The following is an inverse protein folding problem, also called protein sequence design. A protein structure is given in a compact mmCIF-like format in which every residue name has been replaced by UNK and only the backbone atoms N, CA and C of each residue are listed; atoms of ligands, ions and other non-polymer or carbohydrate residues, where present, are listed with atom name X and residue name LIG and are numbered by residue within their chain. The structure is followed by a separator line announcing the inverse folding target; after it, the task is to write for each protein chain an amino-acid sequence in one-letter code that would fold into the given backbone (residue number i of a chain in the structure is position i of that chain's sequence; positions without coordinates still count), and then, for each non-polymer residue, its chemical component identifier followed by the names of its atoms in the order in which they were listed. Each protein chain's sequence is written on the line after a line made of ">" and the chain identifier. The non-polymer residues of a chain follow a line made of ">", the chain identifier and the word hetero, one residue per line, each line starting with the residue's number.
data_IF_300563153657
#
_entry.id   IF_300563153657
#
_cell.length_a   1.000
_cell.length_b   1.000
_cell.length_c   1.000
_cell.angle_alpha   90.00
_cell.angle_beta   90.00
_cell.angle_gamma   90.00
#
_symmetry.space_group_name_H-M   'P 1'
#
loop_
_entity.id
_entity.type
_entity.pdbx_description
1 polymer ?
#
# COMPACT_ATOMS: atom_id res chain seq x y z
N UNK A 1 14.58 17.05 22.01
CA UNK A 1 15.34 16.02 21.29
C UNK A 1 13.81 14.92 20.84
N UNK A 2 12.63 15.04 20.18
CA UNK A 2 11.76 15.03 20.39
C UNK A 2 11.59 13.32 19.31
N UNK A 3 10.98 11.84 19.41
CA UNK A 3 11.01 11.07 18.27
C UNK A 3 10.03 11.32 17.51
N UNK A 4 10.67 11.87 16.28
CA UNK A 4 10.23 12.64 15.22
C UNK A 4 9.86 11.75 14.16
N UNK A 5 9.05 12.54 12.75
CA UNK A 5 9.09 11.69 11.51
C UNK A 5 10.59 11.04 10.89
N UNK A 6 11.52 12.07 11.63
CA UNK A 6 12.99 11.90 11.28
C UNK A 6 13.47 10.34 11.54
N UNK A 7 13.45 9.94 13.05
CA UNK A 7 13.76 8.86 13.31
C UNK A 7 13.15 8.01 13.22
N UNK A 8 11.78 7.83 12.74
CA UNK A 8 11.14 6.85 12.00
C UNK A 8 12.07 6.48 10.91
N UNK A 9 11.98 7.92 9.94
CA UNK A 9 12.42 8.22 8.56
C UNK A 9 14.18 6.49 8.31
N UNK A 10 14.84 7.22 9.27
CA UNK A 10 16.01 5.93 9.48
C UNK A 10 15.69 4.88 10.02
N UNK A 11 15.05 4.62 10.91
CA UNK A 11 14.21 2.95 10.72
C UNK A 11 13.99 2.68 9.88
N UNK A 12 13.15 3.43 8.89
CA UNK A 12 12.11 2.80 7.96
C UNK A 12 13.25 2.54 6.66
N UNK A 13 14.72 3.28 6.45
CA UNK A 13 15.64 2.85 5.53
C UNK A 13 16.46 1.95 6.11
N UNK A 14 17.02 1.52 7.68
CA UNK A 14 17.31 0.57 7.76
C UNK A 14 16.32 -1.41 7.53
N UNK A 15 14.84 -0.95 7.56
CA UNK A 15 14.11 -1.75 7.73
C UNK A 15 14.68 -2.00 5.68
N UNK A 16 14.23 -1.07 5.16
CA UNK A 16 14.01 -1.02 4.00
C UNK A 16 15.38 -1.83 3.01
N UNK A 17 16.25 -1.72 4.01
CA UNK A 17 17.64 -2.61 3.34
C UNK A 17 17.81 -3.88 3.80
N UNK A 18 17.66 -4.43 4.82
CA UNK A 18 17.36 -5.50 5.26
C UNK A 18 16.11 -6.39 4.94
N UNK A 19 14.87 -5.81 4.36
CA UNK A 19 13.72 -6.70 4.06
C UNK A 19 13.84 -6.86 2.20
N UNK A 20 14.82 -4.90 1.79
CA UNK A 20 14.49 -4.93 0.46
C UNK A 20 13.15 -4.23 -0.31
N UNK A 21 12.94 -3.41 -0.71
CA UNK A 21 11.63 -2.21 -1.03
C UNK A 21 10.90 -3.74 -1.87
N UNK A 22 11.20 -4.81 -2.61
CA UNK A 22 9.73 -5.72 -2.83
C UNK A 22 9.32 -6.07 -2.01
N UNK A 23 9.61 -6.80 -1.02
CA UNK A 23 9.18 -7.11 -0.32
C UNK A 23 7.98 -6.65 0.34
N UNK A 24 8.29 -5.63 0.91
CA UNK A 24 7.71 -4.64 1.37
C UNK A 24 6.38 -3.47 0.46
N UNK A 25 6.53 -3.63 -0.87
CA UNK A 25 5.59 -3.41 -1.85
C UNK A 25 4.73 -4.37 -1.70
N UNK A 26 5.12 -5.47 -1.84
CA UNK A 26 4.38 -6.79 -1.94
C UNK A 26 3.23 -6.97 -0.86
N UNK A 27 3.56 -6.25 0.28
CA UNK A 27 3.13 -6.88 1.96
C UNK A 27 2.67 -5.39 1.89
N UNK A 28 2.70 -3.85 1.61
CA UNK A 28 1.96 -3.17 1.48
C UNK A 28 0.56 -3.10 1.04
N UNK A 29 0.74 -3.60 -0.66
CA UNK A 29 -0.46 -3.55 -1.20
C UNK A 29 -1.20 -4.12 -1.12
N UNK A 30 -1.18 -5.49 -0.19
CA UNK A 30 -1.57 -6.47 0.26
C UNK A 30 -2.54 -6.12 1.76
N UNK A 31 -1.71 -4.95 2.48
CA UNK A 31 -2.19 -4.83 3.64
C UNK A 31 -2.82 -3.29 3.56
N UNK A 32 -2.57 -2.37 2.52
CA UNK A 32 -2.94 -1.24 2.10
C UNK A 32 -4.90 -1.54 1.29
N UNK A 33 -4.92 -2.65 1.06
CA UNK A 33 -6.25 -3.13 0.15
C UNK A 33 -7.41 -3.51 1.44
N UNK A 34 -6.66 -4.06 2.25
CA UNK A 34 -6.96 -4.71 3.68
C UNK A 34 -7.60 -3.27 4.44
N UNK A 35 -6.88 -2.38 4.46
CA UNK A 35 -7.05 -1.37 5.50
C UNK A 35 -8.10 -0.25 4.52
N UNK A 36 -7.69 0.07 3.20
CA UNK A 36 -8.54 1.04 2.72
C UNK A 36 -9.89 0.52 2.64
N UNK A 37 -10.33 -1.11 2.64
CA UNK A 37 -11.67 -1.81 2.82
C UNK A 37 -12.03 -1.43 4.79
N UNK A 38 -11.14 -1.72 5.55
CA UNK A 38 -11.92 -1.57 6.36
C UNK A 38 -11.92 -0.06 7.12
N UNK A 39 -10.96 1.16 6.31
CA UNK A 39 -11.69 2.56 6.66
C UNK A 39 -13.13 2.69 5.55
N UNK A 40 -13.25 2.05 4.51
CA UNK A 40 -14.61 2.47 3.80
C UNK A 40 -15.86 1.62 4.55
N UNK A 41 -15.38 0.66 5.11
CA UNK A 41 -16.56 0.02 6.02
C UNK A 41 -16.68 0.95 6.86
N UNK A 42 -16.26 1.40 7.70
CA UNK A 42 -15.67 2.57 9.01
C UNK A 42 -16.61 3.88 8.84
N UNK A 43 -16.20 4.49 7.65
CA UNK A 43 -16.63 5.69 6.80
C UNK A 43 -17.92 5.69 5.49
N UNK A 44 -18.60 4.32 5.75
CA UNK A 44 -20.00 3.95 5.28
C UNK A 44 -20.86 4.66 6.17
N UNK A 45 -20.86 4.71 7.57
CA UNK A 45 -21.91 5.34 8.56
C UNK A 45 -22.12 6.78 8.66
N UNK A 46 -21.04 7.47 7.68
CA UNK A 46 -21.32 9.38 8.03
C UNK A 46 -20.96 8.99 6.91
N UNK A 47 -21.74 9.21 5.93
CA UNK A 47 -22.19 9.70 4.16
C UNK A 47 -21.11 9.61 3.17
N UNK A 48 -21.49 8.84 2.63
CA UNK A 48 -21.18 7.71 1.05
C UNK A 48 -19.18 7.89 0.79
N UNK A 49 -18.54 6.77 0.86
CA UNK A 49 -17.37 7.10 -0.38
C UNK A 49 -17.63 6.02 -1.39
N UNK A 50 -17.40 6.74 -2.48
CA UNK A 50 -16.72 5.93 -3.77
C UNK A 50 -16.14 4.87 -3.65
N UNK A 51 -16.65 4.38 -4.84
CA UNK A 51 -16.38 2.98 -6.03
C UNK A 51 -14.79 3.25 -6.06
N UNK A 52 -14.07 1.96 -5.43
CA UNK A 52 -12.47 2.17 -6.06
C UNK A 52 -11.83 0.69 -6.56
N UNK A 53 -12.69 0.86 -8.17
CA UNK A 53 -11.80 -0.28 -8.83
C UNK A 53 -10.62 -0.26 -8.90
N UNK A 54 -9.79 -1.67 -8.27
CA UNK A 54 -8.80 -1.91 -8.52
C UNK A 54 -8.24 -3.13 -9.74
N UNK A 55 -8.17 -2.00 -10.93
CA UNK A 55 -7.10 -2.51 -12.05
C UNK A 55 -6.31 -2.15 -11.86
N UNK A 56 -4.94 -2.74 -11.75
CA UNK A 56 -4.15 -2.41 -12.37
C UNK A 56 -3.47 -4.22 -13.11
N UNK A 57 -4.01 -4.23 -14.46
CA UNK A 57 -3.11 -4.40 -15.76
C UNK A 57 -1.32 -4.93 -15.07
N UNK A 58 -1.09 -6.06 -15.32
CA UNK A 58 0.44 -7.06 -15.75
C UNK A 58 0.16 -7.82 -16.13
N UNK A 59 0.70 -8.45 -17.48
CA UNK A 59 1.41 -7.43 -18.23
C UNK A 59 0.90 -8.23 -19.85
N UNK A 60 1.18 -6.97 -21.00
CA UNK A 60 1.40 -7.42 -22.60
C UNK A 60 2.55 -8.14 -22.69
N UNK A 61 2.13 -9.38 -23.37
CA UNK A 61 2.58 -9.41 -24.65
C UNK A 61 2.61 -10.77 -25.18
N UNK A 62 2.67 -10.91 -26.38
CA UNK A 62 2.83 -12.00 -27.34
C UNK A 62 1.31 -12.86 -27.66
N UNK A 63 0.51 -12.11 -28.65
CA UNK A 63 -0.21 -12.79 -29.83
C UNK A 63 0.21 -12.07 -30.65
N UNK A 64 1.06 -11.99 -31.79
CA UNK A 64 0.65 -11.61 -33.47
C UNK A 64 1.55 -12.38 -34.45
N UNK A 65 0.05 -13.10 -35.19
CA UNK A 65 -0.21 -14.20 -36.42
C UNK A 65 0.57 -15.27 -36.14
#
# INVERSE_FOLDING_TARGET
>A
MSFGIPELAIILVIALVLFGTSKLKSIGSDLGSAIKGFRSAISKDDDEPKEINTEKKSENKSHAN
#
